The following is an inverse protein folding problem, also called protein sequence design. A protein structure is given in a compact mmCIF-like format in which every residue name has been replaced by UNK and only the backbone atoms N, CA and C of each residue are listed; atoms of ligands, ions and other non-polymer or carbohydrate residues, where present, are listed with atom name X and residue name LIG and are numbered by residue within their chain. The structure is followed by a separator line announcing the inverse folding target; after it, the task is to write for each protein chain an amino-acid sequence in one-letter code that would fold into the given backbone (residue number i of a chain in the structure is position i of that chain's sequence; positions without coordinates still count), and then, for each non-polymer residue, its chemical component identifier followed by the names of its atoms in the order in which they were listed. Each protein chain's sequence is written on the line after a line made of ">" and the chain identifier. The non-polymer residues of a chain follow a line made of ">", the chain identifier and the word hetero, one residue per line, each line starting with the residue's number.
data_IF_196612160725
#
_entry.id   IF_196612160725
#
_cell.length_a   1.000
_cell.length_b   1.000
_cell.length_c   1.000
_cell.angle_alpha   90.00
_cell.angle_beta   90.00
_cell.angle_gamma   90.00
#
_symmetry.space_group_name_H-M   'P 1'
#
loop_
_entity.id
_entity.type
_entity.pdbx_description
1 polymer ?
#
# COMPACT_ATOMS: atom_id res chain seq x y z
N UNK A 1 13.80 3.29 -8.06
CA UNK A 1 12.52 4.22 -7.47
C UNK A 1 11.62 3.59 -6.55
N UNK A 2 11.17 4.66 -5.40
CA UNK A 2 10.48 3.94 -4.53
C UNK A 2 9.10 4.38 -4.17
N UNK A 3 8.03 3.78 -3.99
CA UNK A 3 6.46 4.20 -3.94
C UNK A 3 6.06 3.68 -3.01
N UNK A 4 5.96 4.55 -1.89
CA UNK A 4 4.98 3.96 -1.00
C UNK A 4 3.47 4.05 -0.94
N UNK A 5 2.88 2.67 -0.98
CA UNK A 5 1.48 2.38 -0.82
C UNK A 5 0.46 1.80 0.02
N UNK A 6 1.32 2.18 1.22
CA UNK A 6 1.29 2.04 2.77
C UNK A 6 -0.53 2.03 3.11
N UNK A 7 -1.52 1.82 3.38
CA UNK A 7 -2.67 1.18 3.80
C UNK A 7 -2.75 2.77 4.86
N UNK A 8 -2.39 3.14 5.63
CA UNK A 8 -1.73 4.02 6.19
C UNK A 8 -2.00 5.36 5.40
N UNK A 9 -1.79 5.48 4.55
CA UNK A 9 -1.98 6.77 3.89
C UNK A 9 -3.56 6.90 3.04
N UNK A 10 -4.30 5.88 3.82
CA UNK A 10 -5.46 5.84 2.71
C UNK A 10 -6.56 6.09 4.15
N UNK A 11 -6.14 6.02 4.95
CA UNK A 11 -6.66 6.01 6.44
C UNK A 11 -5.93 7.19 7.64
N UNK A 12 -5.40 8.17 7.15
CA UNK A 12 -5.37 9.57 7.37
C UNK A 12 -3.88 9.57 8.56
N UNK A 13 -3.06 8.32 8.73
CA UNK A 13 -1.98 8.60 9.81
C UNK A 13 -0.93 8.85 9.33
N UNK A 14 -0.04 9.53 9.56
CA UNK A 14 1.18 10.00 9.44
C UNK A 14 2.06 9.56 9.60
N UNK A 15 2.30 8.21 10.48
CA UNK A 15 3.27 7.85 11.36
C UNK A 15 3.88 6.46 10.76
N UNK A 16 4.93 6.25 10.74
CA UNK A 16 5.71 5.39 10.76
C UNK A 16 5.13 3.95 11.22
N UNK A 17 4.57 2.99 10.66
CA UNK A 17 3.93 1.71 11.63
C UNK A 17 4.46 1.36 11.68
N UNK A 18 5.36 0.53 12.93
CA UNK A 18 5.43 -0.85 13.07
C UNK A 18 4.57 -1.75 12.87
N UNK A 19 4.52 -2.89 12.21
CA UNK A 19 3.68 -3.79 12.33
C UNK A 19 3.04 -4.36 13.41
N UNK A 20 3.17 -3.21 14.40
CA UNK A 20 2.01 -3.82 15.75
C UNK A 20 1.75 -3.27 15.98
N UNK A 21 0.42 -2.82 16.25
CA UNK A 21 -0.62 -1.74 16.27
C UNK A 21 -0.73 -1.93 17.87
N UNK A 22 0.32 -1.15 18.46
CA UNK A 22 0.62 -0.49 20.18
C UNK A 22 -0.58 0.01 20.62
N UNK A 23 -1.55 -0.86 21.49
CA UNK A 23 -2.85 -0.58 21.81
C UNK A 23 -2.70 0.47 23.06
N UNK A 24 -2.74 1.41 23.52
CA UNK A 24 -2.91 2.02 25.08
C UNK A 24 -3.33 1.63 26.24
N UNK A 25 -3.05 0.83 27.04
CA UNK A 25 -3.55 -0.02 28.25
C UNK A 25 -4.18 1.17 28.87
N UNK A 26 -5.37 1.07 29.01
CA UNK A 26 -6.42 1.97 29.22
C UNK A 26 -6.11 3.78 29.14
N UNK A 27 -7.00 4.49 29.15
CA UNK A 27 -6.99 5.80 28.77
C UNK A 27 -7.78 6.58 29.53
N UNK A 28 -7.66 6.92 30.89
CA UNK A 28 -8.65 7.23 31.85
C UNK A 28 -8.72 9.22 31.46
N UNK A 29 -10.00 9.32 30.62
CA UNK A 29 -10.42 10.43 30.34
C UNK A 29 -10.96 11.47 31.80
N UNK A 30 -10.63 12.44 32.15
CA UNK A 30 -11.51 12.79 33.45
C UNK A 30 -12.13 14.47 32.86
N UNK A 31 -13.21 14.76 32.81
CA UNK A 31 -14.13 15.83 32.73
C UNK A 31 -14.74 16.57 33.54
N UNK A 32 -14.14 17.35 34.66
CA UNK A 32 -15.17 17.74 35.70
C UNK A 32 -14.94 16.81 36.93
N UNK A 33 -16.15 16.14 37.37
CA UNK A 33 -16.93 15.46 38.11
C UNK A 33 -17.23 14.48 37.29
N UNK A 34 -16.90 13.77 35.78
CA UNK A 34 -17.28 12.86 35.39
C UNK A 34 -15.75 12.04 34.96
N UNK A 35 -15.53 10.51 35.50
CA UNK A 35 -14.39 9.91 35.11
C UNK A 35 -15.13 8.63 33.88
N UNK A 36 -14.66 8.56 33.21
CA UNK A 36 -14.61 7.82 31.65
C UNK A 36 -13.22 6.71 31.88
N UNK A 37 -13.44 5.34 31.96
CA UNK A 37 -12.18 4.75 31.81
C UNK A 37 -12.33 3.86 29.89
N UNK A 38 -11.57 4.46 29.01
CA UNK A 38 -11.54 3.94 27.82
C UNK A 38 -10.53 2.87 27.84
N UNK A 39 -11.49 1.48 28.19
CA UNK A 39 -10.39 0.03 28.04
C UNK A 39 -10.91 -0.72 26.64
N UNK A 40 -9.34 -0.79 25.74
CA UNK A 40 -9.52 -1.56 24.76
C UNK A 40 -9.62 -3.23 24.93
N UNK A 41 -10.38 -3.91 24.06
CA UNK A 41 -10.91 -5.16 24.21
C UNK A 41 -9.38 -6.10 24.33
N UNK A 42 -9.02 -6.65 24.78
CA UNK A 42 -7.83 -7.52 24.84
C UNK A 42 -6.98 -8.06 23.55
N UNK A 43 -8.25 -8.69 23.08
CA UNK A 43 -7.68 -9.37 21.64
C UNK A 43 -8.03 -8.30 20.27
N UNK A 44 -7.96 -6.96 20.99
CA UNK A 44 -8.24 -5.89 19.74
C UNK A 44 -7.08 -6.43 18.73
N UNK A 45 -5.65 -5.83 19.58
CA UNK A 45 -4.87 -5.42 18.88
C UNK A 45 -4.07 -6.32 18.07
N UNK A 46 -3.66 -7.54 18.66
CA UNK A 46 -3.73 -8.78 17.69
C UNK A 46 -4.78 -9.34 16.87
N UNK A 47 -5.97 -8.95 16.79
CA UNK A 47 -6.82 -9.18 15.53
C UNK A 47 -6.76 -8.51 14.21
N UNK A 48 -6.71 -6.65 14.55
CA UNK A 48 -6.11 -5.97 13.95
C UNK A 48 -4.80 -5.48 12.95
N UNK A 49 -4.18 -6.37 13.84
CA UNK A 49 -2.78 -6.06 13.53
C UNK A 49 -2.44 -6.99 12.38
N UNK A 50 -3.34 -8.39 12.55
CA UNK A 50 -3.33 -9.48 11.11
C UNK A 50 -4.37 -8.96 10.54
N UNK A 51 -5.47 -8.36 10.65
CA UNK A 51 -6.32 -7.87 9.16
C UNK A 51 -5.73 -7.19 8.51
N UNK A 52 -5.09 -6.04 9.26
CA UNK A 52 -4.15 -4.95 8.48
C UNK A 52 -2.38 -5.41 7.83
N UNK A 53 -1.91 -6.26 8.12
CA UNK A 53 -0.97 -6.97 7.59
C UNK A 53 -1.29 -7.89 6.69
N UNK A 54 -2.19 -8.76 6.70
CA UNK A 54 -3.16 -9.90 5.58
C UNK A 54 -3.21 -8.04 4.18
N UNK A 55 -4.45 -7.37 4.69
CA UNK A 55 -5.02 -6.13 3.65
C UNK A 55 -3.66 -5.55 3.20
N UNK A 56 -2.11 -5.33 3.40
CA UNK A 56 -1.17 -4.88 3.16
C UNK A 56 -0.71 -5.51 2.05
N UNK A 57 -0.10 -7.03 2.92
CA UNK A 57 0.23 -7.95 1.38
C UNK A 57 -0.92 -8.31 0.15
N UNK A 58 -1.86 -8.38 0.21
CA UNK A 58 -2.41 -8.17 -1.18
C UNK A 58 -2.39 -7.08 -1.72
N UNK A 59 -2.75 -6.08 -0.73
CA UNK A 59 -2.52 -4.73 -1.81
C UNK A 59 -0.99 -4.67 -2.57
N UNK A 60 -0.14 -4.89 -1.73
CA UNK A 60 1.12 -5.22 -2.54
C UNK A 60 1.50 -5.87 -3.68
N UNK A 61 0.72 -7.10 -2.95
CA UNK A 61 0.84 -8.06 -4.55
C UNK A 61 0.28 -7.95 -5.68
N UNK A 62 -1.58 -6.91 -5.73
CA UNK A 62 -2.02 -6.77 -6.55
C UNK A 62 -1.43 -5.10 -7.17
N UNK A 63 -1.03 -4.31 -6.37
CA UNK A 63 0.12 -3.35 -7.16
C UNK A 63 1.08 -3.96 -8.03
N UNK A 64 1.77 -5.16 -7.23
CA UNK A 64 3.03 -5.58 -8.51
C UNK A 64 2.32 -5.97 -9.76
N UNK A 65 0.95 -7.14 -9.43
CA UNK A 65 0.52 -7.19 -10.48
C UNK A 65 -0.01 -6.74 -11.35
N UNK A 66 -1.11 -5.73 -11.24
CA UNK A 66 -1.38 -4.75 -12.13
C UNK A 66 -0.46 -4.02 -12.80
N UNK A 67 0.56 -3.15 -12.28
CA UNK A 67 1.92 -2.20 -12.89
C UNK A 67 2.70 -3.46 -13.80
N UNK A 68 2.55 -4.53 -14.15
CA UNK A 68 2.79 -5.16 -14.29
C UNK A 68 2.63 -4.98 -16.09
N UNK A 69 1.68 -4.80 -16.21
CA UNK A 69 0.93 -4.20 -17.71
C UNK A 69 1.10 -2.73 -18.06
N UNK A 70 1.59 -1.85 -16.99
CA UNK A 70 1.61 -0.81 -17.63
C UNK A 70 3.26 -0.33 -17.74
N UNK A 71 4.40 -1.15 -17.10
CA UNK A 71 5.34 -1.54 -16.95
C UNK A 71 5.86 -1.51 -18.49
N UNK A 72 7.15 -0.79 -18.77
CA UNK A 72 7.40 -0.94 -20.38
C UNK A 72 8.28 -2.08 -20.00
N UNK A 73 8.46 -3.30 -21.39
CA UNK A 73 8.61 -4.22 -21.63
C UNK A 73 9.85 -4.21 -22.67
N UNK A 74 10.45 -4.03 -22.42
CA UNK A 74 11.84 -4.81 -23.27
C UNK A 74 13.09 -6.18 -22.81
N UNK A 75 13.63 -5.85 -22.00
CA UNK A 75 13.98 -7.34 -21.57
C UNK A 75 13.35 -7.87 -20.36
N UNK A 76 12.04 -7.72 -19.98
CA UNK A 76 11.53 -7.78 -19.10
C UNK A 76 12.19 -7.53 -17.16
N UNK A 77 13.23 -6.78 -17.27
CA UNK A 77 14.23 -7.11 -16.48
C UNK A 77 13.54 -6.02 -15.29
N UNK A 78 13.01 -4.83 -15.93
CA UNK A 78 12.15 -3.24 -15.03
C UNK A 78 10.92 -4.37 -14.34
N UNK A 79 10.23 -5.07 -14.74
CA UNK A 79 9.34 -5.78 -14.08
C UNK A 79 9.98 -6.53 -12.59
N UNK A 80 10.78 -7.22 -13.01
CA UNK A 80 11.30 -8.05 -12.14
C UNK A 80 12.04 -7.65 -11.19
N UNK A 81 12.69 -6.63 -11.63
CA UNK A 81 13.17 -5.39 -10.01
C UNK A 81 12.08 -5.17 -9.37
N UNK A 82 10.81 -4.71 -9.80
CA UNK A 82 9.77 -4.44 -8.86
C UNK A 82 9.39 -6.27 -8.13
N UNK A 83 9.24 -6.99 -8.27
CA UNK A 83 9.24 -8.25 -7.34
C UNK A 83 10.78 -8.37 -6.84
N UNK A 84 11.81 -8.14 -7.21
CA UNK A 84 12.73 -8.80 -6.39
C UNK A 84 13.15 -7.67 -5.25
N UNK A 85 12.76 -6.26 -5.74
CA UNK A 85 13.01 -4.77 -4.71
C UNK A 85 12.10 -5.03 -3.77
N UNK A 86 10.67 -5.66 -4.26
CA UNK A 86 9.27 -5.33 -2.80
C UNK A 86 9.48 -6.52 -1.94
N UNK A 87 9.57 -5.95 -0.20
CA UNK A 87 9.11 -6.85 0.24
C UNK A 87 7.02 -6.71 0.72
N UNK A 88 6.85 -7.71 0.53
CA UNK A 88 4.75 -7.62 0.26
C UNK A 88 4.93 -7.87 1.85
N UNK A 89 4.03 -6.75 2.35
CA UNK A 89 3.48 -6.52 3.33
C UNK A 89 3.89 -5.36 4.07
N UNK A 90 5.27 -4.77 3.67
CA UNK A 90 5.74 -3.86 3.98
C UNK A 90 5.37 -2.28 3.69
N UNK A 91 4.09 -2.19 2.72
CA UNK A 91 2.96 -1.28 2.21
C UNK A 91 4.14 -0.50 1.27
N UNK A 92 5.11 -0.56 0.72
CA UNK A 92 6.25 -0.03 -0.24
C UNK A 92 6.58 -0.85 -1.55
N UNK A 93 6.30 -0.26 -2.57
CA UNK A 93 6.83 -0.95 -3.62
C UNK A 93 8.31 -0.07 -4.26
N UNK A 94 9.21 -1.48 -4.59
CA UNK A 94 10.17 -0.71 -5.31
C UNK A 94 11.10 -1.37 -6.55
N UNK A 95 11.21 -0.30 -7.17
CA UNK A 95 12.11 -0.55 -8.55
C UNK A 95 13.58 -0.96 -8.31
N UNK A 96 14.27 -1.55 -8.24
CA UNK A 96 15.91 -1.20 -8.05
C UNK A 96 16.39 -0.96 -9.07
N UNK A 97 15.87 -1.26 -10.46
CA UNK A 97 16.77 -0.81 -11.72
C UNK A 97 17.65 0.07 -11.78
N UNK A 98 18.36 0.38 -12.03
CA UNK A 98 18.82 1.73 -12.22
C UNK A 98 18.16 2.92 -12.99
N UNK A 99 18.10 2.50 -13.99
CA UNK A 99 17.07 2.56 -15.03
C UNK A 99 15.41 3.21 -15.01
N UNK A 100 15.39 2.64 -13.73
CA UNK A 100 13.70 2.61 -13.09
C UNK A 100 13.19 4.05 -13.23
N UNK A 101 14.04 4.59 -12.61
CA UNK A 101 13.76 6.18 -12.43
C UNK A 101 13.46 7.16 -13.27
N UNK A 102 14.73 7.64 -14.33
CA UNK A 102 14.13 7.83 -15.92
C UNK A 102 13.38 7.54 -16.59
N UNK A 103 13.15 5.89 -16.45
CA UNK A 103 12.00 5.25 -17.16
C UNK A 103 10.53 5.78 -16.54
N UNK A 104 10.88 5.92 -15.65
CA UNK A 104 9.41 6.72 -14.78
C UNK A 104 9.00 7.80 -15.18
N UNK A 105 9.56 8.72 -15.55
CA UNK A 105 9.67 10.62 -15.78
C UNK A 105 10.16 10.96 -17.16
N UNK A 106 11.09 10.56 -17.67
CA UNK A 106 11.51 10.98 -19.05
C UNK A 106 10.90 10.14 -20.26
N UNK A 107 10.02 9.57 -19.89
CA UNK A 107 9.35 8.64 -21.13
C UNK A 107 8.13 9.15 -21.06
N UNK A 108 7.22 8.50 -22.56
CA UNK A 108 6.20 9.02 -22.56
C UNK A 108 5.67 8.14 -22.37
N UNK A 109 3.93 8.55 -21.66
CA UNK A 109 2.88 7.49 -20.79
C UNK A 109 2.71 6.48 -21.59
N UNK A 110 2.34 6.65 -23.55
CA UNK A 110 1.87 5.85 -24.31
C UNK A 110 2.83 5.12 -25.51
N UNK A 111 3.09 3.95 -25.86
CA UNK A 111 3.78 4.26 -26.91
C UNK A 111 3.25 3.41 -27.85
N UNK A 112 3.64 3.24 -28.97
CA UNK A 112 3.09 2.93 -30.38
C UNK A 112 2.89 1.50 -30.53
N UNK A 113 4.00 0.15 -29.78
CA UNK A 113 3.46 -1.14 -29.65
C UNK A 113 2.38 -1.46 -28.80
N UNK A 114 2.01 -0.66 -27.42
CA UNK A 114 0.94 -1.22 -26.12
C UNK A 114 0.71 0.27 -25.86
N UNK A 115 -0.14 0.82 -26.35
CA UNK A 115 -0.57 1.81 -25.69
C UNK A 115 -0.97 2.34 -23.62
N UNK A 116 -0.92 1.12 -23.14
CA UNK A 116 -0.84 0.85 -21.77
C UNK A 116 0.12 1.17 -21.27
N UNK A 117 1.58 0.54 -21.99
CA UNK A 117 2.87 0.45 -21.17
C UNK A 117 3.94 1.78 -21.91
N UNK A 118 4.00 2.49 -21.00
CA UNK A 118 5.19 3.43 -20.92
C UNK A 118 5.53 4.24 -19.18
N UNK A 119 5.50 5.45 -19.48
CA UNK A 119 5.82 6.29 -17.71
C UNK A 119 4.73 6.10 -17.02
N UNK A 120 5.08 6.81 -15.93
CA UNK A 120 4.28 6.79 -14.69
C UNK A 120 3.05 6.13 -14.81
N UNK A 121 3.79 4.56 -14.69
CA UNK A 121 2.81 3.06 -14.71
C UNK A 121 2.43 3.63 -13.24
N UNK A 122 2.49 3.88 -12.59
CA UNK A 122 1.95 3.20 -11.28
C UNK A 122 0.90 4.58 -11.00
N UNK A 123 1.07 5.78 -11.17
CA UNK A 123 -0.32 6.56 -11.18
C UNK A 123 -0.91 6.23 -11.86
N UNK A 124 -0.79 5.64 -13.66
CA UNK A 124 -2.13 5.37 -14.23
C UNK A 124 -2.68 4.13 -13.70
N UNK A 125 -2.20 3.14 -13.26
CA UNK A 125 -2.46 1.99 -12.80
C UNK A 125 -3.40 2.20 -11.48
N UNK A 126 -2.79 3.55 -10.80
CA UNK A 126 -3.78 3.94 -9.45
C UNK A 126 -4.64 4.80 -10.26
N UNK A 127 -4.62 5.22 -10.90
CA UNK A 127 -5.97 6.06 -11.75
C UNK A 127 -7.18 4.91 -11.98
N UNK A 128 -6.55 3.76 -13.13
CA UNK A 128 -7.72 2.76 -13.84
C UNK A 128 -8.05 1.97 -12.23
N UNK A 129 -7.48 1.11 -11.61
CA UNK A 129 -7.84 0.79 -10.45
C UNK A 129 -7.49 0.68 -9.08
N UNK A 130 -7.24 1.77 -8.88
CA UNK A 130 -7.09 2.26 -7.34
C UNK A 130 -8.05 2.28 -6.54
N UNK A 131 -9.20 2.57 -6.97
CA UNK A 131 -10.40 2.51 -6.27
C UNK A 131 -10.92 1.10 -6.42
N UNK A 132 -10.62 0.26 -6.94
CA UNK A 132 -11.11 -0.80 -6.73
C UNK A 132 -10.00 -1.71 -5.73
N UNK A 133 -8.93 -1.36 -5.60
CA UNK A 133 -8.02 -2.08 -5.10
C UNK A 133 -7.94 -1.40 -3.72
N UNK A 134 -8.33 -0.30 -3.14
CA UNK A 134 -8.86 0.31 -1.99
C UNK A 134 -9.93 -0.32 -1.38
N UNK A 135 -11.30 -0.13 -2.15
CA UNK A 135 -12.41 -1.40 -1.60
C UNK A 135 -12.11 -2.33 -1.09
N UNK A 136 -11.09 -3.25 -1.94
CA UNK A 136 -10.91 -4.89 -1.37
C UNK A 136 -10.29 -4.61 -0.67
N UNK A 137 -9.27 -3.88 -0.26
CA UNK A 137 -7.84 -3.56 0.90
C UNK A 137 -8.70 -3.20 2.35
N UNK A 138 -9.63 -2.43 1.98
CA UNK A 138 -10.91 -1.95 3.31
C UNK A 138 -11.87 -2.90 3.50
N UNK A 139 -12.13 -3.99 2.87
CA UNK A 139 -12.80 -5.43 3.06
C UNK A 139 -12.11 -6.34 3.73
N UNK A 140 -10.28 -6.65 3.43
CA UNK A 140 -9.57 -6.99 3.98
C UNK A 140 -9.48 -6.30 5.61
N UNK A 141 -9.08 -4.97 5.64
CA UNK A 141 -9.01 -4.75 6.58
C UNK A 141 -10.17 -4.66 7.62
N UNK A 142 -10.83 -5.07 7.67
CA UNK A 142 -12.13 -5.03 8.39
C UNK A 142 -13.43 -3.66 8.12
N UNK A 143 -13.46 -3.01 7.25
CA UNK A 143 -14.13 -2.05 7.23
C UNK A 143 -15.07 -2.06 6.44
N UNK A 144 -15.41 -3.95 6.41
CA UNK A 144 -16.86 -4.27 5.82
C UNK A 144 -18.21 -4.49 7.06
N UNK A 145 -19.12 -4.16 7.11
CA UNK A 145 -19.80 -3.71 8.11
C UNK A 145 -19.94 -3.37 9.75
#
# INVERSE_FOLDING_TARGET
>A
MRLRIALDAALGGGGKVSAEIKTPRGTIIQTGSTSCRLTWNPGFGPRATSRYSRAQRFLDSEVLRLSSAYVPIKTSMLQKSGVLGTVVGSGTVQWIAPYAKPQYNNTADTRSYDPKRGGHWFERMKADHGKALMAKAKEMAGGGA
#
